data_IF_552601481505
#
_entry.id   IF_552601481505
#
_cell.length_a   1.000
_cell.length_b   1.000
_cell.length_c   1.000
_cell.angle_alpha   90.00
_cell.angle_beta   90.00
_cell.angle_gamma   90.00
#
_symmetry.space_group_name_H-M   'P 1'
#
loop_
_entity.id
_entity.type
_entity.pdbx_description
1 polymer ?
#
# COMPACT_ATOMS: atom_id res chain seq x y z
N UNK A 1 2.61 10.64 -3.49
CA UNK A 1 1.58 9.45 -3.95
C UNK A 1 2.51 8.30 -4.43
N UNK A 2 3.29 7.09 -2.83
CA UNK A 2 3.54 6.18 -2.29
C UNK A 2 2.72 5.12 -1.97
N UNK A 3 2.07 4.83 -1.10
CA UNK A 3 1.80 3.77 -0.63
C UNK A 3 1.84 2.77 -1.31
N UNK A 4 1.47 2.53 -2.26
CA UNK A 4 1.65 0.96 -3.35
C UNK A 4 2.86 0.76 -3.87
N UNK A 5 3.99 1.96 -3.57
CA UNK A 5 5.37 1.85 -4.59
C UNK A 5 6.31 1.20 -3.10
N UNK A 6 5.71 1.73 -1.99
CA UNK A 6 6.43 1.10 -0.69
C UNK A 6 6.19 -0.27 -0.32
N UNK A 7 4.40 -0.52 -0.56
CA UNK A 7 4.15 -1.93 -0.56
C UNK A 7 4.69 -2.85 -1.32
N UNK A 8 4.66 -2.39 -2.53
CA UNK A 8 5.38 -3.31 -3.62
C UNK A 8 6.90 -3.93 -3.06
N UNK A 9 8.14 -2.79 -2.97
CA UNK A 9 9.16 -2.63 -2.33
C UNK A 9 9.16 -3.42 -1.11
N UNK A 10 8.62 -3.41 -0.35
CA UNK A 10 8.90 -3.96 1.03
C UNK A 10 8.27 -5.80 0.56
N UNK A 11 6.96 -5.93 -0.24
CA UNK A 11 6.50 -7.56 -0.46
C UNK A 11 7.76 -8.09 -1.32
N UNK A 12 8.81 -7.45 -2.22
CA UNK A 12 9.57 -8.16 -2.79
C UNK A 12 10.88 -8.64 -2.52
N UNK A 13 11.30 -7.27 -1.41
CA UNK A 13 12.98 -6.89 -1.03
C UNK A 13 12.80 -7.15 0.84
N UNK A 14 11.96 -7.10 1.40
CA UNK A 14 11.58 -7.15 2.79
C UNK A 14 11.37 -6.14 3.21
N UNK A 15 11.54 -5.88 4.76
CA UNK A 15 11.36 -4.57 5.44
C UNK A 15 12.96 -4.13 5.75
N UNK A 16 13.70 -4.45 5.50
CA UNK A 16 15.38 -4.24 5.23
C UNK A 16 15.76 -4.09 4.43
N UNK A 17 15.12 -3.98 2.92
CA UNK A 17 15.38 -3.35 1.67
C UNK A 17 16.15 -2.16 1.24
N UNK A 18 16.67 -1.32 2.33
CA UNK A 18 17.30 -0.45 2.40
C UNK A 18 19.34 -0.79 2.78
N UNK A 19 19.24 -1.72 3.56
CA UNK A 19 20.58 -2.32 4.72
C UNK A 19 21.29 -3.00 3.02
N UNK A 20 22.46 -2.39 3.05
CA UNK A 20 23.83 -3.08 2.28
C UNK A 20 23.24 -2.86 0.95
N UNK A 21 22.33 -2.56 0.11
CA UNK A 21 21.41 -1.92 -1.16
C UNK A 21 22.39 -1.12 -1.84
N UNK A 22 22.84 -1.68 -2.82
CA UNK A 22 23.29 -0.74 -3.47
C UNK A 22 22.71 1.08 -4.14
N UNK A 23 21.33 0.53 -4.18
CA UNK A 23 20.45 1.51 -4.47
C UNK A 23 19.14 1.71 -3.09
N UNK A 24 19.46 2.67 -2.12
CA UNK A 24 18.12 3.02 -1.02
C UNK A 24 17.63 3.94 -1.80
N UNK A 25 15.87 3.44 -1.35
CA UNK A 25 14.50 3.72 -1.49
C UNK A 25 14.35 4.82 -0.22
N UNK A 26 13.80 5.99 -0.36
CA UNK A 26 13.18 6.82 0.92
C UNK A 26 12.11 7.24 0.48
N UNK A 27 10.78 7.98 1.27
CA UNK A 27 9.82 8.30 1.02
C UNK A 27 10.00 9.34 2.15
N UNK A 28 9.70 10.57 1.22
CA UNK A 28 9.52 12.13 2.28
C UNK A 28 7.47 12.09 2.12
N UNK A 29 7.24 11.57 3.23
CA UNK A 29 5.65 11.24 3.23
C UNK A 29 4.65 12.14 4.10
N UNK A 30 5.42 12.29 5.24
CA UNK A 30 4.89 13.11 6.20
C UNK A 30 5.47 14.53 6.19
N UNK A 31 4.88 15.17 7.47
CA UNK A 31 5.09 16.40 7.46
C UNK A 31 5.65 17.17 8.85
N UNK A 32 5.79 15.80 9.55
CA UNK A 32 6.61 15.12 11.06
C UNK A 32 7.69 15.93 11.10
N UNK A 33 8.16 17.04 11.63
CA UNK A 33 9.28 17.60 11.88
C UNK A 33 10.80 16.86 12.36
N UNK A 34 10.28 16.16 13.10
CA UNK A 34 11.05 14.92 13.74
C UNK A 34 11.98 14.52 12.26
N UNK A 35 10.94 13.29 11.80
CA UNK A 35 10.87 12.50 10.85
C UNK A 35 11.35 13.40 9.56
N UNK A 36 11.13 14.33 8.93
CA UNK A 36 11.47 15.31 7.59
C UNK A 36 13.03 15.61 8.06
N UNK A 37 13.15 15.82 9.43
CA UNK A 37 14.41 16.52 9.78
C UNK A 37 15.93 15.49 9.91
N UNK A 38 15.22 13.94 10.21
CA UNK A 38 16.09 12.73 10.13
C UNK A 38 16.34 12.73 8.78
N UNK A 39 15.49 12.81 7.95
CA UNK A 39 15.52 12.05 6.14
C UNK A 39 16.62 12.97 5.82
N UNK A 40 16.08 14.43 5.93
CA UNK A 40 16.58 15.28 5.67
C UNK A 40 18.53 15.33 6.20
N UNK A 41 19.11 15.44 7.17
CA UNK A 41 19.91 15.12 7.68
C UNK A 41 20.47 13.89 6.65
N UNK A 42 19.73 12.78 6.73
CA UNK A 42 20.40 11.75 5.96
C UNK A 42 20.47 11.98 4.31
N UNK A 43 20.12 12.62 3.98
CA UNK A 43 20.09 12.80 2.33
C UNK A 43 21.02 13.84 2.51
N UNK A 44 21.05 15.21 3.18
CA UNK A 44 22.05 16.24 3.37
C UNK A 44 23.65 15.17 3.47
N UNK A 45 24.17 14.46 4.27
CA UNK A 45 25.22 13.87 4.57
C UNK A 45 25.91 13.07 3.58
N UNK A 46 24.90 12.47 2.64
CA UNK A 46 24.91 11.77 1.03
C UNK A 46 25.47 12.75 0.30
N UNK A 47 24.87 13.75 -0.06
CA UNK A 47 24.97 14.31 -1.12
C UNK A 47 26.20 15.39 -0.66
N UNK A 48 26.57 15.76 0.68
CA UNK A 48 27.90 16.24 1.13
C UNK A 48 29.05 15.02 0.71
N UNK A 49 28.70 13.55 0.47
CA UNK A 49 30.09 13.14 0.44
C UNK A 49 30.01 12.69 -1.03
N UNK A 50 29.59 13.83 -1.53
CA UNK A 50 29.02 13.85 -3.45
C UNK A 50 28.41 12.05 -4.04
N UNK A 51 27.43 11.67 -2.95
CA UNK A 51 26.69 10.33 -3.06
C UNK A 51 25.74 11.28 -4.38
N UNK A 52 24.92 10.20 -4.66
CA UNK A 52 23.90 10.21 -5.99
C UNK A 52 22.75 10.02 -5.65
N UNK A 53 22.00 11.39 -5.23
CA UNK A 53 20.56 11.44 -5.00
C UNK A 53 19.66 11.57 -6.59
N UNK A 54 18.77 10.81 -6.21
CA UNK A 54 17.59 11.03 -7.27
C UNK A 54 16.24 11.47 -6.86
N UNK A 55 15.65 12.43 -6.91
CA UNK A 55 14.42 13.48 -6.33
C UNK A 55 13.29 13.30 -7.18
N UNK A 56 12.49 12.41 -6.84
CA UNK A 56 10.95 11.77 -7.52
C UNK A 56 10.05 12.31 -6.80
N UNK A 57 9.36 13.47 -7.72
CA UNK A 57 8.33 14.31 -6.94
C UNK A 57 7.15 14.05 -7.10
N UNK A 58 6.33 13.30 -6.94
CA UNK A 58 4.87 12.70 -7.34
C UNK A 58 3.42 12.77 -7.00
N UNK A 59 3.01 14.19 -7.50
CA UNK A 59 1.74 14.20 -7.14
C UNK A 59 1.07 14.59 -8.26
N UNK A 60 -0.58 14.13 -8.73
CA UNK A 60 -1.28 14.06 -9.24
C UNK A 60 -1.78 15.84 -10.07
N UNK A 61 -2.64 16.38 -8.82
CA UNK A 61 -2.81 17.64 -9.03
C UNK A 61 -1.67 18.63 -9.18
N UNK A 62 -0.36 18.65 -8.66
CA UNK A 62 0.40 19.49 -8.78
C UNK A 62 0.60 20.18 -7.67
N UNK A 63 -0.54 20.55 -6.45
CA UNK A 63 -0.54 20.95 -5.62
C UNK A 63 -0.95 20.50 -4.28
N UNK A 64 -0.38 19.19 -3.93
CA UNK A 64 -0.35 18.89 -2.83
C UNK A 64 0.78 19.37 -1.68
N UNK A 65 0.11 20.16 -1.12
CA UNK A 65 1.09 20.91 -0.07
C UNK A 65 2.06 19.85 0.61
N UNK A 66 2.22 18.85 1.29
CA UNK A 66 2.76 17.88 2.06
C UNK A 66 4.15 17.57 1.09
N UNK A 67 3.52 17.33 -0.03
CA UNK A 67 4.45 16.78 -1.13
C UNK A 67 5.48 17.87 -2.15
N UNK A 68 4.67 19.38 -1.80
CA UNK A 68 5.16 19.97 -2.46
C UNK A 68 6.41 21.09 -1.03
N UNK A 69 6.14 21.12 -0.61
CA UNK A 69 6.72 21.26 1.24
C UNK A 69 7.99 20.99 1.40
N UNK A 70 8.05 19.06 1.83
CA UNK A 70 8.88 18.03 1.36
C UNK A 70 9.93 18.21 -0.14
N UNK A 71 9.14 18.16 -1.30
CA UNK A 71 10.06 18.86 -2.14
C UNK A 71 10.93 20.09 -2.23
N UNK A 72 10.32 21.07 -2.13
CA UNK A 72 10.86 22.19 -1.79
C UNK A 72 12.45 22.13 -0.83
N UNK A 73 12.20 21.51 -0.04
CA UNK A 73 13.60 21.24 0.80
C UNK A 73 14.62 20.35 0.08
N UNK A 74 14.28 19.09 -0.33
CA UNK A 74 15.18 18.09 -0.98
C UNK A 74 15.56 19.05 -2.17
N UNK A 75 15.07 19.57 -2.92
CA UNK A 75 15.19 20.47 -4.57
C UNK A 75 16.29 21.29 -4.19
N UNK A 76 16.41 22.23 -2.78
CA UNK A 76 17.17 23.41 -2.51
C UNK A 76 18.72 22.77 -2.07
N UNK A 77 18.56 21.85 -1.55
CA UNK A 77 19.74 20.79 -1.09
C UNK A 77 20.57 20.51 -1.89
N UNK A 78 19.87 19.33 -2.90
CA UNK A 78 20.30 19.19 -4.10
C UNK A 78 20.70 20.02 -5.11
N UNK A 79 20.04 21.00 -5.22
CA UNK A 79 20.38 22.24 -5.98
C UNK A 79 21.79 22.85 -5.49
N UNK A 80 21.80 22.94 -3.76
CA UNK A 80 23.27 23.30 -3.47
C UNK A 80 24.46 22.83 -3.51
N UNK A 81 24.56 21.41 -3.37
CA UNK A 81 25.45 20.40 -3.62
C UNK A 81 25.78 20.64 -5.51
N UNK A 82 24.72 20.61 -6.09
CA UNK A 82 24.92 19.71 -7.53
C UNK A 82 24.37 20.69 -8.58
N UNK A 83 25.46 22.31 -8.17
CA UNK A 83 24.72 23.61 -8.95
C UNK A 83 24.95 23.23 -10.33
N UNK A 84 25.40 22.90 -11.45
CA UNK A 84 25.63 22.48 -12.66
C UNK A 84 24.83 21.59 -13.13
N UNK A 85 24.05 20.09 -12.78
CA UNK A 85 23.19 19.56 -13.36
C UNK A 85 21.95 19.26 -12.26
N UNK A 86 22.04 19.78 -11.19
CA UNK A 86 20.76 19.14 -10.59
C UNK A 86 19.75 18.84 -11.36
N UNK A 87 19.42 19.39 -12.39
CA UNK A 87 18.07 19.26 -13.08
C UNK A 87 18.23 17.42 -13.92
N UNK A 88 19.24 16.66 -13.95
CA UNK A 88 19.55 15.06 -14.37
C UNK A 88 18.90 14.80 -13.26
N UNK A 89 18.95 14.73 -11.85
CA UNK A 89 18.57 13.87 -10.52
C UNK A 89 16.73 14.48 -10.33
N UNK A 90 16.23 15.02 -11.12
CA UNK A 90 14.96 15.56 -10.66
C UNK A 90 13.55 14.71 -11.60
N UNK A 91 12.99 14.47 -11.00
CA UNK A 91 11.90 13.65 -12.06
C UNK A 91 10.73 14.12 -11.47
N UNK A 92 9.84 14.66 -12.14
CA UNK A 92 8.55 15.04 -11.71
C UNK A 92 7.27 14.19 -12.48
N UNK A 93 7.10 13.27 -11.68
CA UNK A 93 5.58 12.46 -11.65
C UNK A 93 4.21 13.22 -11.74
N UNK A 94 3.46 13.73 -12.56
CA UNK A 94 1.76 14.64 -12.02
C UNK A 94 1.12 14.43 -13.61
N UNK A 95 -0.35 14.99 -13.12
CA UNK A 95 -1.24 15.21 -14.16
C UNK A 95 -0.47 16.21 -15.74
N UNK A 96 -0.99 16.16 -16.52
CA UNK A 96 -0.45 16.88 -17.83
C UNK A 96 -0.87 18.47 -17.45
N UNK A 97 -2.07 18.69 -17.10
CA UNK A 97 -3.07 19.88 -16.89
C UNK A 97 -2.24 20.33 -15.60
N UNK A 98 -1.70 20.03 -14.81
CA UNK A 98 -1.04 20.11 -13.47
C UNK A 98 0.20 21.54 -13.30
N UNK A 99 0.06 22.38 -12.57
CA UNK A 99 1.25 23.32 -12.80
C UNK A 99 2.15 23.05 -12.54
N UNK A 100 2.71 21.57 -11.99
CA UNK A 100 4.21 20.91 -11.93
C UNK A 100 4.54 20.40 -13.15
N UNK A 101 3.82 20.14 -14.02
CA UNK A 101 3.71 19.86 -15.28
C UNK A 101 4.96 20.86 -16.26
N UNK A 102 4.23 22.05 -16.01
CA UNK A 102 4.35 23.61 -16.82
C UNK A 102 5.99 23.84 -15.98
N UNK A 103 6.10 23.54 -15.01
CA UNK A 103 7.21 23.89 -13.70
C UNK A 103 8.40 22.28 -14.83
N UNK A 104 8.25 21.41 -14.58
CA UNK A 104 9.11 20.26 -15.21
C UNK A 104 10.01 20.93 -16.49
N UNK A 105 8.64 20.79 -18.02
CA UNK A 105 9.04 21.37 -18.64
C UNK A 105 9.99 22.98 -18.90
N UNK A 106 9.59 23.54 -18.11
CA UNK A 106 10.74 24.89 -18.02
C UNK A 106 12.09 25.10 -17.72
N UNK A 107 11.83 23.73 -16.55
CA UNK A 107 13.15 23.92 -15.77
C UNK A 107 14.13 22.49 -15.79
N UNK A 108 13.42 21.76 -17.11
CA UNK A 108 14.12 20.57 -18.26
C UNK A 108 14.31 19.24 -17.05
N UNK A 109 13.18 19.10 -16.23
CA UNK A 109 13.57 18.28 -15.07
C UNK A 109 12.73 16.85 -16.07
N UNK A 110 12.95 15.89 -15.82
CA UNK A 110 12.65 14.27 -15.94
C UNK A 110 10.76 14.66 -16.04
N UNK A 111 10.00 14.19 -16.89
CA UNK A 111 8.52 14.44 -16.89
C UNK A 111 7.91 13.44 -17.45
N UNK A 112 7.12 12.18 -16.54
CA UNK A 112 6.57 11.01 -16.49
C UNK A 112 4.80 11.36 -15.87
N UNK A 113 4.06 11.12 -16.67
CA UNK A 113 2.65 11.83 -17.19
C UNK A 113 1.84 10.49 -16.02
N UNK A 114 0.60 11.25 -15.26
CA UNK A 114 -0.13 10.62 -14.69
C UNK A 114 -1.12 10.38 -15.70
N UNK A 115 -1.89 9.46 -16.19
CA UNK A 115 -3.42 8.94 -16.91
C UNK A 115 -3.92 10.11 -16.19
N UNK A 116 -4.89 11.06 -16.93
CA UNK A 116 -5.56 11.91 -16.41
C UNK A 116 -7.26 11.38 -15.80
N UNK A 117 -7.72 10.24 -16.35
CA UNK A 117 -8.32 9.45 -15.86
C UNK A 117 -8.33 8.43 -14.31
N UNK A 118 -6.81 8.13 -14.44
CA UNK A 118 -6.81 7.74 -12.93
C UNK A 118 -6.18 8.49 -11.65
N UNK A 119 -7.27 7.57 -10.99
CA UNK A 119 -6.94 8.47 -9.36
C UNK A 119 -5.61 8.15 -9.01
N UNK A 120 -5.38 8.77 -7.84
CA UNK A 120 -4.18 8.23 -7.30
C UNK A 120 -4.37 7.34 -6.52
N UNK A 121 -4.99 6.57 -5.87
CA UNK A 121 -5.07 5.06 -5.23
C UNK A 121 -5.04 4.10 -6.33
N UNK A 122 -5.37 4.41 -7.35
CA UNK A 122 -5.33 3.33 -8.39
C UNK A 122 -4.45 3.37 -9.41
N UNK A 123 -2.94 4.33 -9.24
CA UNK A 123 -2.47 5.13 -9.93
C UNK A 123 -0.87 3.79 -9.68
N UNK A 124 -1.28 3.04 -9.22
CA UNK A 124 0.02 1.88 -8.81
C UNK A 124 0.63 1.12 -10.22
N UNK A 125 -0.62 1.08 -11.20
CA UNK A 125 0.39 0.51 -12.26
C UNK A 125 0.60 1.55 -13.27
N UNK A 126 0.47 3.09 -13.25
CA UNK A 126 1.01 4.02 -13.81
C UNK A 126 2.47 4.56 -13.87
N UNK A 127 2.84 5.83 -14.32
CA UNK A 127 4.05 6.43 -14.16
C UNK A 127 4.83 6.36 -12.27
N UNK A 128 3.67 6.66 -12.08
CA UNK A 128 3.68 6.26 -10.15
C UNK A 128 4.26 5.12 -9.53
N UNK A 129 4.21 4.52 -10.35
CA UNK A 129 4.35 2.96 -9.80
C UNK A 129 5.46 2.38 -10.38
N UNK A 130 5.63 2.62 -11.61
CA UNK A 130 6.53 2.10 -12.44
C UNK A 130 7.45 2.68 -12.58
N UNK A 131 7.89 3.64 -12.55
CA UNK A 131 8.94 4.04 -12.38
C UNK A 131 10.12 3.92 -11.08
N UNK A 132 9.56 4.39 -10.02
CA UNK A 132 10.45 3.85 -8.61
C UNK A 132 10.76 2.37 -8.65
N UNK A 133 9.64 1.44 -8.95
CA UNK A 133 9.93 0.06 -9.43
C UNK A 133 10.83 -0.45 -9.86
N UNK A 134 10.86 0.11 -10.99
CA UNK A 134 11.95 0.12 -12.20
C UNK A 134 13.28 -0.02 -11.92
N UNK A 135 13.57 1.53 -10.74
CA UNK A 135 15.25 2.01 -9.91
C UNK A 135 15.28 1.00 -9.49
N UNK A 136 14.41 1.06 -8.41
CA UNK A 136 14.82 -0.42 -7.47
C UNK A 136 15.02 -2.14 -7.96
N UNK A 137 15.22 -1.65 -9.04
CA UNK A 137 15.40 -3.40 -9.60
C UNK A 137 14.21 -4.49 -9.65
N UNK A 138 12.70 -4.08 -9.32
CA UNK A 138 11.80 -5.10 -9.47
C UNK A 138 11.32 -5.05 -10.81
N UNK A 139 11.36 -6.15 -11.75
CA UNK A 139 10.87 -6.76 -12.80
C UNK A 139 9.45 -6.02 -13.21
N UNK A 140 9.14 -5.01 -13.65
CA UNK A 140 8.04 -3.81 -13.81
C UNK A 140 7.00 -5.09 -14.80
N UNK A 141 8.05 -5.95 -15.64
CA UNK A 141 7.31 -6.90 -17.07
C UNK A 141 6.36 -7.76 -16.49
N UNK A 142 7.15 -8.14 -15.45
CA UNK A 142 6.08 -9.45 -14.80
C UNK A 142 5.04 -8.72 -13.99
N UNK A 143 5.44 -8.19 -13.19
CA UNK A 143 4.39 -7.35 -12.12
C UNK A 143 2.66 -6.79 -13.32
N UNK A 144 3.71 -6.34 -14.78
CA UNK A 144 2.42 -5.85 -15.19
C UNK A 144 1.35 -7.49 -16.16
N UNK A 145 2.66 -7.87 -16.42
CA UNK A 145 1.53 -10.13 -17.10
C UNK A 145 1.08 -10.11 -15.83
N UNK A 146 1.24 -10.08 -14.63
CA UNK A 146 0.73 -10.27 -13.56
C UNK A 146 -0.94 -9.50 -13.40
N UNK A 147 -0.92 -8.51 -13.27
CA UNK A 147 -1.80 -8.15 -12.59
C UNK A 147 -3.00 -7.95 -14.35
N UNK A 148 -1.89 -7.78 -15.63
CA UNK A 148 -2.99 -8.33 -17.12
C UNK A 148 -3.80 -9.56 -16.71
N UNK A 149 -3.09 -10.64 -16.43
CA UNK A 149 -3.69 -12.06 -16.22
C UNK A 149 -4.86 -12.10 -15.48
N UNK A 150 -4.77 -11.43 -14.39
CA UNK A 150 -5.57 -11.10 -13.10
C UNK A 150 -6.67 -10.57 -13.79
N UNK A 151 -6.83 -9.61 -14.50
CA UNK A 151 -7.63 -8.54 -15.13
C UNK A 151 -8.40 -9.36 -16.08
N UNK A 152 -7.66 -9.90 -16.68
CA UNK A 152 -8.71 -10.78 -17.64
C UNK A 152 -9.51 -12.18 -16.91
N UNK A 153 -8.98 -12.56 -15.79
CA UNK A 153 -9.56 -13.53 -15.27
C UNK A 153 -10.91 -13.16 -14.65
N UNK A 154 -10.92 -11.60 -13.89
CA UNK A 154 -11.86 -10.40 -13.24
C UNK A 154 -12.71 -10.43 -14.02
N UNK A 155 -12.62 -10.13 -15.26
CA UNK A 155 -13.76 -10.45 -16.75
C UNK A 155 -14.39 -11.12 -17.00
N UNK A 156 -13.77 -12.45 -16.39
CA UNK A 156 -15.17 -13.61 -16.41
C UNK A 156 -16.52 -13.28 -15.52
N UNK A 157 -17.73 -13.17 -16.49
CA UNK A 157 -19.14 -13.28 -16.07
C UNK A 157 -19.73 -13.91 -15.05
N UNK A 158 -19.29 -15.16 -15.09
CA UNK A 158 -19.51 -16.46 -14.03
C UNK A 158 -18.90 -15.84 -12.55
N UNK A 159 -19.46 -15.82 -12.03
CA UNK A 159 -18.57 -15.21 -10.74
C UNK A 159 -17.76 -16.00 -9.87
N UNK A 160 -17.90 -17.03 -9.77
CA UNK A 160 -17.31 -18.17 -8.66
C UNK A 160 -15.83 -18.35 -9.73
N UNK A 161 -15.77 -17.90 -11.03
CA UNK A 161 -14.45 -17.86 -11.95
C UNK A 161 -13.58 -16.68 -11.89
N UNK A 162 -14.54 -15.76 -11.36
CA UNK A 162 -14.04 -14.58 -11.38
C UNK A 162 -13.87 -14.13 -9.64
N UNK A 163 -12.27 -14.08 -9.34
CA UNK A 163 -11.74 -14.00 -8.02
C UNK A 163 -12.14 -12.46 -7.48
N UNK A 164 -12.22 -11.82 -8.09
CA UNK A 164 -12.95 -10.07 -7.69
C UNK A 164 -14.37 -10.03 -7.19
N UNK A 165 -14.86 -10.38 -8.39
CA UNK A 165 -16.47 -10.57 -8.00
C UNK A 165 -17.04 -11.49 -7.28
N UNK A 166 -16.06 -12.74 -6.69
CA UNK A 166 -16.32 -13.60 -5.34
C UNK A 166 -16.29 -12.94 -4.10
N UNK A 167 -15.00 -12.36 -4.01
CA UNK A 167 -14.77 -11.17 -3.09
C UNK A 167 -15.47 -10.25 -2.56
N UNK A 168 -15.61 -9.34 -3.46
CA UNK A 168 -16.87 -8.60 -3.51
C UNK A 168 -18.30 -8.84 -3.13
N UNK A 169 -18.46 -10.20 -3.35
CA UNK A 169 -19.94 -10.67 -3.81
C UNK A 169 -19.67 -10.80 -2.17
N UNK A 170 -19.09 -11.79 -1.57
CA UNK A 170 -18.76 -12.28 0.24
C UNK A 170 -18.54 -11.19 0.98
N UNK A 171 -17.62 -10.16 0.95
CA UNK A 171 -17.58 -8.47 1.47
C UNK A 171 -19.13 -8.21 1.58
N UNK A 172 -19.98 -7.81 0.34
CA UNK A 172 -21.16 -7.11 0.69
C UNK A 172 -22.15 -8.08 1.26
N UNK A 173 -22.10 -9.00 1.17
CA UNK A 173 -22.93 -10.17 2.23
C UNK A 173 -22.90 -9.81 3.58
N UNK A 174 -21.63 -10.23 3.84
CA UNK A 174 -21.13 -9.82 4.92
C UNK A 174 -21.62 -8.62 5.50
N UNK A 175 -21.41 -7.57 4.80
CA UNK A 175 -21.81 -6.12 5.31
C UNK A 175 -22.82 -5.92 5.35
N UNK A 176 -23.92 -6.74 4.37
CA UNK A 176 -25.70 -6.70 4.72
C UNK A 176 -26.11 -7.41 6.03
N UNK A 177 -24.69 -8.73 6.81
CA UNK A 177 -25.18 -9.04 8.17
C UNK A 177 -24.44 -8.59 9.09
N UNK A 178 -24.28 -7.01 9.05
CA UNK A 178 -23.43 -6.42 10.08
C UNK A 178 -21.94 -6.32 10.13
N UNK A 179 -21.05 -6.85 9.59
CA UNK A 179 -19.99 -6.94 9.09
C UNK A 179 -19.61 -5.62 8.52
N UNK A 180 -19.24 -4.81 9.47
CA UNK A 180 -19.37 -3.34 9.06
C UNK A 180 -17.26 -2.90 8.99
N UNK A 181 -16.61 -3.97 9.79
CA UNK A 181 -15.36 -4.41 9.86
C UNK A 181 -14.36 -5.38 8.76
N UNK A 182 -13.51 -4.34 8.17
CA UNK A 182 -12.77 -5.31 7.22
C UNK A 182 -11.25 -5.12 7.61
N UNK A 183 -10.71 -6.61 7.96
CA UNK A 183 -9.13 -6.60 8.80
C UNK A 183 -8.56 -7.54 7.30
N UNK A 184 -7.61 -6.77 6.44
CA UNK A 184 -6.33 -7.97 6.35
C UNK A 184 -5.39 -7.82 7.09
N UNK A 185 -5.69 -9.34 7.22
CA UNK A 185 -4.56 -9.77 8.21
C UNK A 185 -3.57 -10.77 7.03
N UNK A 186 -2.43 -10.16 7.33
CA UNK A 186 -1.27 -10.33 6.49
C UNK A 186 -0.45 -11.25 7.57
N UNK A 187 0.27 -12.42 7.22
CA UNK A 187 1.16 -13.72 7.81
C UNK A 187 2.16 -13.74 7.24
N UNK A 188 2.79 -11.97 6.58
CA UNK A 188 3.85 -11.60 6.34
C UNK A 188 4.41 -10.38 7.03
N UNK A 189 5.36 -9.75 7.97
CA UNK A 189 5.95 -8.25 7.91
C UNK A 189 6.37 -7.57 6.48
N UNK A 190 6.56 -8.09 5.52
CA UNK A 190 6.98 -8.29 4.43
C UNK A 190 5.89 -7.25 3.51
N UNK A 191 4.63 -8.02 3.86
CA UNK A 191 3.13 -7.80 3.34
C UNK A 191 2.46 -6.65 3.69
N UNK A 192 2.95 -6.16 4.58
CA UNK A 192 2.18 -5.10 6.06
C UNK A 192 1.15 -3.75 5.37
N UNK A 193 2.94 -3.36 4.55
CA UNK A 193 2.36 -2.38 3.52
C UNK A 193 1.66 -2.80 2.56
N UNK A 194 1.11 -3.79 1.93
CA UNK A 194 0.17 -4.01 0.54
C UNK A 194 -1.25 -3.72 1.55
N UNK A 195 -1.81 -4.77 3.07
CA UNK A 195 -2.34 -4.32 3.48
C UNK A 195 -2.64 -2.89 3.90
N UNK A 196 -2.10 -1.78 4.27
CA UNK A 196 -1.42 -0.48 4.37
C UNK A 196 -2.22 -0.01 2.96
N UNK A 197 -1.56 -0.09 1.58
CA UNK A 197 -2.54 0.54 0.74
C UNK A 197 -3.85 0.12 0.35
N UNK A 198 -4.22 -0.92 0.77
CA UNK A 198 -5.45 -1.83 0.22
C UNK A 198 -6.31 -1.00 1.47
N UNK A 199 -6.46 -1.09 2.54
CA UNK A 199 -6.69 0.15 3.46
C UNK A 199 -6.96 1.57 3.17
N UNK A 200 -6.18 2.08 2.15
CA UNK A 200 -6.25 3.14 1.40
C UNK A 200 -7.48 3.24 0.30
N UNK A 201 -7.09 1.96 -0.39
CA UNK A 201 -7.99 1.45 -1.49
C UNK A 201 -9.39 1.51 -0.88
N UNK A 202 -10.11 0.83 0.32
CA UNK A 202 -11.21 0.29 0.32
C UNK A 202 -11.60 2.08 1.39
N UNK A 203 -10.81 2.63 2.28
CA UNK A 203 -11.46 3.84 3.16
C UNK A 203 -12.04 4.82 1.96
N UNK A 204 -11.08 5.22 0.78
CA UNK A 204 -11.62 6.49 0.42
C UNK A 204 -12.66 5.92 -0.92
N UNK A 205 -12.14 4.78 -1.69
CA UNK A 205 -13.19 4.46 -2.62
C UNK A 205 -14.41 4.09 -2.25
N UNK A 206 -14.79 3.52 -0.84
CA UNK A 206 -15.98 3.01 -0.16
C UNK A 206 -17.10 3.73 0.90
N UNK A 207 -16.18 4.56 1.63
CA UNK A 207 -16.49 5.55 2.69
C UNK A 207 -17.16 6.66 1.89
N UNK A 208 -18.34 7.03 1.30
CA UNK A 208 -19.42 7.93 0.54
C UNK A 208 -20.45 8.12 1.32
N UNK A 209 -20.93 9.21 1.53
CA UNK A 209 -21.95 10.26 2.24
C UNK A 209 -23.32 10.04 1.19
N UNK A 210 -22.35 10.53 -0.20
CA UNK A 210 -23.97 10.08 -0.98
C UNK A 210 -23.84 8.74 -1.83
N UNK A 211 -24.91 8.33 -2.84
CA UNK A 211 -25.22 7.37 -3.62
C UNK A 211 -24.56 7.75 -4.91
N UNK A 212 -24.72 7.15 -6.01
CA UNK A 212 -24.28 7.68 -7.60
C UNK A 212 -25.69 8.53 -7.65
N UNK A 213 -26.67 8.35 -7.11
CA UNK A 213 -28.23 9.18 -7.68
C UNK A 213 -27.76 10.40 -6.75
N UNK A 214 -27.07 10.69 -6.03
CA UNK A 214 -27.02 11.75 -5.10
C UNK A 214 -27.82 11.81 -3.81
N UNK A 215 -27.99 10.40 -3.52
CA UNK A 215 -29.28 10.14 -2.07
C UNK A 215 -27.95 9.96 -1.27
N UNK A 216 -28.62 10.56 0.30
CA UNK A 216 -27.95 10.04 1.28
C UNK A 216 -27.79 8.90 1.78
N UNK A 217 -26.10 8.20 1.72
CA UNK A 217 -26.54 6.72 1.96
C UNK A 217 -25.22 6.54 3.17
N UNK A 218 -24.54 7.24 3.40
CA UNK A 218 -23.24 7.62 5.02
C UNK A 218 -22.85 5.74 4.66
N UNK A 219 -22.43 5.19 3.38
CA UNK A 219 -21.97 3.32 3.77
C UNK A 219 -20.13 3.65 3.74
N UNK A 220 -19.56 2.75 4.08
CA UNK A 220 -18.15 2.35 4.35
C UNK A 220 -17.95 1.12 4.98
N UNK A 221 -17.13 0.59 4.91
CA UNK A 221 -16.35 -0.82 5.55
C UNK A 221 -15.31 -0.12 6.17
N UNK A 222 -14.89 -0.01 8.07
CA UNK A 222 -13.58 0.47 8.33
C UNK A 222 -12.56 -0.27 8.08
N UNK A 223 -11.60 -0.33 7.43
CA UNK A 223 -10.18 -1.22 7.23
C UNK A 223 -9.38 -1.04 8.18
N UNK A 224 -9.17 -2.48 8.48
CA UNK A 224 -8.09 -2.68 9.73
C UNK A 224 -6.63 -3.22 8.45
N UNK A 225 -5.67 -3.45 9.49
CA UNK A 225 -4.66 -4.07 8.85
C UNK A 225 -3.98 -5.02 10.29
N UNK A 226 -3.62 -6.25 10.40
CA UNK A 226 -3.18 -6.99 10.87
C UNK A 226 -1.96 -7.73 10.41
N UNK A 227 -1.29 -8.09 11.57
CA UNK A 227 0.11 -8.65 11.33
C UNK A 227 0.46 -9.93 12.40
N UNK A 228 0.60 -11.02 11.31
CA UNK A 228 0.67 -12.14 12.27
C UNK A 228 2.31 -12.20 12.05
N UNK A 229 3.02 -12.95 13.73
CA UNK A 229 2.50 -13.33 14.67
C UNK A 229 2.08 -12.37 15.63
N UNK A 230 2.54 -10.65 15.33
CA UNK A 230 2.64 -9.76 16.33
C UNK A 230 1.08 -9.78 16.72
N UNK A 231 -0.20 -9.35 16.17
CA UNK A 231 -1.03 -9.16 16.37
C UNK A 231 -1.70 -10.40 16.85
N UNK A 232 -1.41 -12.06 17.09
CA UNK A 232 -2.06 -12.45 18.03
C UNK A 232 -1.99 -12.57 19.34
N UNK A 233 -1.11 -11.63 19.54
CA UNK A 233 -0.89 -11.01 20.92
C UNK A 233 -1.27 -9.54 21.32
N UNK A 234 -2.52 -8.83 20.94
CA UNK A 234 -2.59 -7.59 20.85
C UNK A 234 -4.14 -8.07 20.15
N UNK A 235 -4.68 -7.96 19.31
CA UNK A 235 -6.03 -8.12 18.58
C UNK A 235 -6.95 -9.57 18.68
N UNK A 236 -6.28 -10.28 18.24
CA UNK A 236 -6.86 -11.75 18.15
C UNK A 236 -7.60 -11.94 19.14
N UNK A 237 -7.56 -11.44 20.07
CA UNK A 237 -8.70 -11.72 21.82
C UNK A 237 -10.06 -11.45 21.40
N UNK A 238 -9.94 -9.94 20.72
CA UNK A 238 -10.90 -9.10 20.04
C UNK A 238 -11.53 -9.79 19.17
N UNK A 239 -10.80 -10.56 18.35
CA UNK A 239 -11.38 -10.69 17.22
C UNK A 239 -11.87 -12.14 17.12
N UNK A 240 -11.41 -12.83 18.46
CA UNK A 240 -11.96 -14.13 18.43
C UNK A 240 -13.27 -14.44 19.64
N UNK A 241 -13.09 -13.48 20.58
CA UNK A 241 -13.99 -13.27 21.49
C UNK A 241 -15.26 -12.28 21.53
N UNK A 242 -14.78 -11.22 20.91
CA UNK A 242 -15.71 -9.71 20.52
C UNK A 242 -16.60 -9.89 19.56
N UNK A 243 -16.96 -8.64 19.34
CA UNK A 243 -18.88 -8.67 18.61
C UNK A 243 -18.07 -8.95 17.37
N UNK A 244 -19.22 -9.55 16.70
CA UNK A 244 -19.25 -10.40 14.96
C UNK A 244 -19.44 -9.44 14.14
N UNK A 245 -18.63 -7.95 14.53
CA UNK A 245 -18.30 -7.25 13.59
C UNK A 245 -17.31 -7.03 12.04
N UNK A 246 -16.94 -8.03 12.56
CA UNK A 246 -15.81 -8.22 11.47
C UNK A 246 -15.83 -9.53 10.45
N UNK A 247 -15.14 -9.61 9.28
CA UNK A 247 -14.95 -10.36 7.92
C UNK A 247 -13.02 -10.02 8.15
N UNK A 248 -12.61 -11.17 8.00
CA UNK A 248 -11.29 -11.13 7.84
C UNK A 248 -10.73 -11.74 6.30
N UNK A 249 -9.83 -10.77 5.52
CA UNK A 249 -8.96 -11.62 4.43
C UNK A 249 -7.13 -11.97 5.36
N UNK A 250 -7.02 -13.23 5.41
CA UNK A 250 -5.78 -13.63 5.50
C UNK A 250 -5.11 -13.91 4.08
N UNK A 251 -3.86 -12.67 4.09
CA UNK A 251 -2.80 -12.34 3.05
C UNK A 251 -1.57 -13.29 3.41
N UNK A 252 -0.95 -14.44 2.95
CA UNK A 252 -0.04 -15.01 2.98
C UNK A 252 0.74 -15.72 1.85
N UNK A 253 2.12 -16.33 2.45
CA UNK A 253 2.87 -16.33 1.47
C UNK A 253 3.18 -17.56 1.01
N UNK A 254 2.90 -18.54 -0.29
CA UNK A 254 3.03 -19.58 -0.76
C UNK A 254 4.95 -20.43 -0.85
N UNK A 255 5.37 -21.16 -1.07
CA UNK A 255 6.30 -21.58 -1.42
C UNK A 255 7.57 -21.04 -0.79
N UNK A 256 7.62 -21.05 0.79
CA UNK A 256 8.77 -19.96 0.99
C UNK A 256 9.82 -21.23 1.48
N UNK A 257 10.89 -21.53 0.36
CA UNK A 257 12.19 -22.26 -0.17
C UNK A 257 12.90 -22.19 1.03
N UNK A 258 13.35 -21.11 1.77
CA UNK A 258 14.14 -20.47 2.56
C UNK A 258 14.21 -20.57 3.97
N UNK A 259 14.53 -21.59 4.64
CA UNK A 259 13.85 -21.39 5.90
C UNK A 259 14.99 -21.43 7.01
N UNK A 260 15.72 -21.00 8.38
CA UNK A 260 16.04 -21.11 8.81
C UNK A 260 15.73 -22.50 10.09
N UNK A 261 16.50 -23.27 10.23
CA UNK A 261 16.09 -24.36 11.56
C UNK A 261 16.29 -23.77 12.68
N UNK A 262 14.94 -23.97 13.78
CA UNK A 262 15.81 -23.67 14.88
C UNK A 262 16.28 -24.46 15.50
N UNK A 263 17.68 -24.13 16.86
CA UNK A 263 18.84 -24.74 17.10
C UNK A 263 17.90 -25.00 18.16
N UNK A 264 18.74 -26.42 18.95
CA UNK A 264 18.34 -27.45 19.50
C UNK A 264 19.05 -26.35 21.09
N UNK A 265 18.83 -25.59 21.80
CA UNK A 265 19.30 -25.35 23.08
C UNK A 265 18.12 -25.13 24.14
N UNK A 266 18.66 -23.82 24.89
CA UNK A 266 18.02 -24.03 26.21
C UNK A 266 16.56 -23.30 25.98
N UNK A 267 16.40 -22.27 24.71
CA UNK A 267 15.35 -21.52 24.83
C UNK A 267 14.19 -22.63 23.78
N UNK A 268 14.60 -23.60 22.60
CA UNK A 268 13.79 -23.92 22.32
C UNK A 268 13.00 -25.40 22.85
N UNK A 269 13.56 -25.85 24.06
CA UNK A 269 13.30 -26.95 25.24
C UNK A 269 12.10 -26.34 25.94
N UNK A 270 11.61 -25.02 25.64
CA UNK A 270 10.33 -24.38 26.71
C UNK A 270 9.43 -24.46 25.82
N UNK A 271 9.24 -25.00 24.46
CA UNK A 271 8.47 -25.01 23.67
C UNK A 271 8.24 -26.20 23.17
N UNK A 272 7.51 -27.61 23.72
CA UNK A 272 8.02 -28.92 22.90
C UNK A 272 7.04 -28.78 21.77
N UNK A 273 8.49 -29.73 21.01
CA UNK A 273 8.91 -30.07 19.43
C UNK A 273 8.67 -29.01 18.90
N UNK A 274 9.57 -27.71 19.07
CA UNK A 274 10.59 -26.63 18.72
C UNK A 274 11.66 -26.65 18.05
N UNK A 275 12.62 -27.70 18.75
CA UNK A 275 13.97 -27.81 18.38
C UNK A 275 13.63 -28.67 16.85
N UNK A 276 14.60 -28.19 16.27
CA UNK A 276 14.81 -29.04 15.11
C UNK A 276 14.01 -28.83 13.47
N UNK A 277 12.91 -27.58 14.21
CA UNK A 277 11.80 -27.06 12.95
C UNK A 277 12.70 -26.21 12.19
N UNK A 278 11.93 -25.97 10.99
CA UNK A 278 11.86 -24.88 10.27
C UNK A 278 10.93 -23.31 10.82
N UNK A 279 11.61 -22.29 10.62
CA UNK A 279 10.87 -21.36 10.95
C UNK A 279 9.56 -21.54 9.62
N UNK A 280 9.67 -21.62 8.67
CA UNK A 280 8.82 -21.80 7.95
C UNK A 280 7.30 -23.09 8.32
N UNK A 281 8.08 -24.47 8.92
CA UNK A 281 7.11 -24.87 9.70
C UNK A 281 6.19 -24.46 10.70
N UNK A 282 7.27 -23.99 11.45
CA UNK A 282 6.21 -23.51 12.89
C UNK A 282 5.30 -21.96 12.64
N UNK A 283 5.63 -21.63 11.63
CA UNK A 283 4.63 -20.58 10.86
C UNK A 283 3.80 -21.05 10.52
N UNK A 284 3.59 -21.84 9.34
CA UNK A 284 2.34 -22.68 9.02
C UNK A 284 1.44 -23.28 10.08
N UNK A 285 2.38 -23.88 11.15
CA UNK A 285 1.23 -24.08 11.90
C UNK A 285 1.06 -23.50 12.84
N UNK A 286 1.37 -22.40 13.20
CA UNK A 286 0.41 -21.49 13.83
C UNK A 286 -0.23 -20.79 12.76
N UNK A 287 -0.17 -20.53 11.93
CA UNK A 287 -1.17 -19.88 11.01
C UNK A 287 -2.33 -20.76 10.57
N UNK A 288 -2.31 -22.42 10.48
CA UNK A 288 -3.38 -23.36 10.44
C UNK A 288 -4.06 -23.46 11.77
N UNK A 289 -3.28 -22.94 13.40
CA UNK A 289 -4.14 -23.07 14.45
C UNK A 289 -4.68 -21.82 14.62
N UNK A 290 -4.28 -20.64 13.71
CA UNK A 290 -5.59 -19.29 13.89
C UNK A 290 -6.85 -19.52 12.64
N UNK A 291 -6.56 -20.84 11.76
CA UNK A 291 -7.41 -20.70 10.96
C UNK A 291 -8.52 -21.45 11.55
N UNK A 292 -7.88 -22.56 12.37
CA UNK A 292 -8.82 -23.95 13.05
C UNK A 292 -10.05 -22.86 14.45
N UNK A 293 -9.08 -21.81 14.76
CA UNK A 293 -9.61 -21.19 16.32
C UNK A 293 -10.63 -19.94 14.80
N UNK A 294 -10.51 -19.66 14.28
CA UNK A 294 -11.48 -19.05 12.87
C UNK A 294 -12.82 -19.74 13.14
N UNK A 295 -12.88 -20.90 12.67
CA UNK A 295 -13.92 -21.98 11.89
C UNK A 295 -14.04 -22.68 13.49
N UNK A 296 -13.66 -22.91 14.13
CA UNK A 296 -14.24 -23.50 15.75
C UNK A 296 -15.32 -22.25 16.67
N UNK A 297 -14.71 -20.91 16.23
CA UNK A 297 -15.61 -19.86 16.75
C UNK A 297 -16.70 -19.51 15.61
N UNK A 298 -16.68 -20.03 14.67
CA UNK A 298 -17.37 -19.80 13.18
C UNK A 298 -17.37 -18.22 12.85
N UNK A 299 -16.01 -17.56 13.14
CA UNK A 299 -15.55 -16.33 12.41
C UNK A 299 -15.86 -16.45 11.03
N UNK A 300 -15.82 -15.07 10.17
CA UNK A 300 -15.91 -15.79 8.68
C UNK A 300 -14.45 -14.95 8.39
N UNK A 301 -14.02 -15.92 7.47
CA UNK A 301 -12.36 -15.34 6.93
C UNK A 301 -13.03 -15.78 5.42
N UNK A 302 -11.36 -15.02 4.43
CA UNK A 302 -11.50 -15.43 2.99
C UNK A 302 -9.55 -15.83 3.29
N UNK A 303 -9.20 -16.33 2.02
CA UNK A 303 -7.79 -16.72 2.20
C UNK A 303 -7.37 -16.39 0.72
N UNK A 304 -6.77 -16.07 1.02
CA UNK A 304 -5.35 -14.97 -0.73
C UNK A 304 -3.52 -15.06 -0.32
N UNK A 305 -3.60 -15.48 -1.48
CA UNK A 305 -1.80 -16.24 -1.51
C UNK A 305 -1.61 -15.57 -2.68
N UNK A 306 -0.18 -15.07 -2.10
CA UNK A 306 0.78 -14.46 -3.13
C UNK A 306 2.05 -15.32 -2.93
N UNK A 307 2.63 -15.77 -4.18
CA UNK A 307 4.09 -17.04 -4.43
C UNK A 307 5.36 -16.16 -3.67
N UNK A 308 6.12 -16.37 -2.91
CA UNK A 308 7.01 -15.68 -2.26
C UNK A 308 7.80 -15.53 -3.29
N UNK A 309 8.28 -14.19 -3.12
CA UNK A 309 9.09 -13.28 -4.07
C UNK A 309 8.90 -13.44 -5.51
N UNK A 310 7.77 -13.50 -5.54
CA UNK A 310 6.43 -13.57 -7.02
C UNK A 310 5.98 -11.73 -7.50
N UNK A 311 6.90 -10.93 -8.24
CA UNK A 311 6.55 -9.88 -8.57
C UNK A 311 5.04 -10.08 -9.27
N UNK A 312 5.35 -11.34 -10.12
CA UNK A 312 3.75 -11.75 -11.17
C UNK A 312 2.86 -11.70 -10.15
N UNK A 313 3.23 -12.62 -8.99
CA UNK A 313 1.84 -12.65 -8.01
C UNK A 313 1.43 -11.59 -7.28
N UNK A 314 2.22 -10.67 -6.75
CA UNK A 314 1.99 -9.20 -6.35
C UNK A 314 1.01 -8.35 -7.35
N UNK A 315 1.49 -8.51 -8.65
CA UNK A 315 0.90 -7.93 -9.72
C UNK A 315 -0.22 -8.28 -9.72
N UNK A 316 -0.85 -9.73 -10.05
CA UNK A 316 -1.89 -10.12 -9.63
C UNK A 316 -2.88 -9.69 -8.45
N UNK A 317 -2.11 -9.98 -7.74
CA UNK A 317 -3.12 -9.62 -5.95
C UNK A 317 -3.92 -8.04 -5.90
N UNK A 318 -2.47 -7.06 -6.58
CA UNK A 318 -3.18 -5.72 -6.42
C UNK A 318 -4.39 -5.27 -7.51
N UNK A 319 -3.85 -5.97 -8.66
CA UNK A 319 -5.58 -5.80 -9.99
C UNK A 319 -6.47 -6.24 -9.16
N UNK A 320 -6.52 -7.23 -8.90
CA UNK A 320 -7.29 -8.37 -7.90
C UNK A 320 -8.28 -6.93 -6.63
N UNK A 321 -7.30 -6.46 -5.97
CA UNK A 321 -8.11 -5.63 -5.29
C UNK A 321 -8.69 -4.59 -5.49
N UNK A 322 -7.78 -4.10 -6.32
CA UNK A 322 -8.71 -2.89 -7.31
C UNK A 322 -9.62 -3.35 -8.22
N UNK A 323 -10.23 -4.26 -8.88
CA UNK A 323 -11.27 -4.57 -9.07
C UNK A 323 -12.39 -5.35 -8.05
N UNK A 324 -12.11 -5.45 -6.93
CA UNK A 324 -12.48 -6.10 -5.89
C UNK A 324 -13.59 -4.78 -5.27
N UNK A 325 -12.77 -3.43 -5.15
CA UNK A 325 -13.36 -2.29 -5.16
C UNK A 325 -14.40 -1.72 -5.84
N UNK A 326 -14.05 -2.26 -6.94
CA UNK A 326 -14.66 -1.69 -8.17
C UNK A 326 -16.35 -2.26 -7.93
N UNK A 327 -16.08 -3.32 -8.14
CA UNK A 327 -17.25 -4.38 -7.82
C UNK A 327 -18.33 -3.89 -6.47
N UNK A 328 -17.65 -3.82 -5.40
CA UNK A 328 -17.75 -3.71 -4.52
C UNK A 328 -18.73 -2.33 -4.47
N UNK A 329 -18.12 -0.99 -5.00
CA UNK A 329 -18.80 0.10 -4.86
C UNK A 329 -19.83 0.34 -6.13
N UNK A 330 -20.31 -0.60 -6.86
CA UNK A 330 -20.87 -1.01 -7.94
C UNK A 330 -22.78 -1.71 -6.96
N UNK A 331 -22.09 -2.26 -6.08
CA UNK A 331 -23.09 -3.37 -5.23
C UNK A 331 -23.43 -2.00 -4.34
N UNK A 332 -22.57 -1.32 -3.65
CA UNK A 332 -23.12 -0.26 -3.05
C UNK A 332 -23.69 0.93 -3.51
N UNK A 333 -23.79 0.74 -4.75
CA UNK A 333 -24.44 1.96 -5.30
C UNK A 333 -23.72 3.25 -5.59
N UNK A 334 -22.33 3.39 -5.39
CA UNK A 334 -21.18 4.63 -4.88
C UNK A 334 -20.73 4.89 -6.09
N UNK A 335 -20.03 5.93 -5.62
CA UNK A 335 -19.03 6.25 -6.59
C UNK A 335 -17.58 5.73 -6.08
N UNK A 336 -17.03 4.74 -6.99
CA UNK A 336 -15.53 4.37 -5.88
C UNK A 336 -14.16 5.35 -6.28
N UNK A 337 -14.71 6.08 -7.77
CA UNK A 337 -13.22 7.47 -7.92
C UNK A 337 -13.69 8.18 -7.53
N UNK A 338 -14.23 8.95 -6.80
CA UNK A 338 -14.17 10.38 -6.37
C UNK A 338 -13.24 10.43 -4.77
N UNK A 339 -13.37 11.68 -4.11
CA UNK A 339 -13.27 11.30 -2.82
C UNK A 339 -13.92 12.95 -1.85
N UNK A 340 -14.86 13.61 -2.39
CA UNK A 340 -15.16 14.73 -2.32
C UNK A 340 -15.25 15.21 -0.49
N UNK A 341 -14.96 14.40 0.13
CA UNK A 341 -15.13 14.60 1.57
C UNK A 341 -13.41 15.36 2.44
N UNK A 342 -12.59 14.93 1.41
CA UNK A 342 -11.17 15.38 2.14
C UNK A 342 -11.17 16.64 1.64
N UNK A 343 -11.36 17.44 0.72
CA UNK A 343 -11.67 19.11 0.77
C UNK A 343 -11.99 19.41 2.00
N UNK A 344 -13.01 19.76 2.62
CA UNK A 344 -13.20 20.06 3.75
C UNK A 344 -12.06 20.66 4.61
N UNK A 345 -11.42 19.37 5.09
CA UNK A 345 -9.99 19.77 5.55
C UNK A 345 -9.05 20.21 4.78
N UNK A 346 -8.66 20.45 3.58
CA UNK A 346 -7.63 21.57 2.97
C UNK A 346 -8.17 23.17 2.80
N UNK A 347 -9.64 22.94 2.61
CA UNK A 347 -10.32 24.18 2.85
C UNK A 347 -9.38 24.87 4.38
N UNK A 348 -10.14 23.71 5.04
CA UNK A 348 -9.67 24.70 6.93
C UNK A 348 -8.13 25.02 7.02
N UNK A 349 -7.43 23.99 6.42
CA UNK A 349 -5.97 24.07 6.66
C UNK A 349 -5.67 25.31 5.29
N UNK A 350 -6.04 25.73 4.37
CA UNK A 350 -5.55 26.95 3.61
C UNK A 350 -6.12 28.04 4.37
N UNK A 351 -7.62 27.96 5.29
CA UNK A 351 -8.14 29.50 6.36
C UNK A 351 -6.99 29.53 7.18
N UNK A 352 -6.56 28.46 8.00
CA UNK A 352 -5.41 28.58 9.17
C UNK A 352 -4.15 29.07 8.48
N UNK A 353 -3.58 28.71 7.17
CA UNK A 353 -2.32 29.13 7.06
C UNK A 353 -2.52 30.92 6.50
N UNK A 354 -3.61 30.92 6.39
CA UNK A 354 -3.62 32.95 5.97
C UNK A 354 -3.67 33.56 7.37
N UNK A 355 -4.39 32.83 8.17
CA UNK A 355 -4.39 33.89 9.51
C UNK A 355 -3.00 33.88 10.12
N UNK A 356 -1.66 33.12 10.06
CA UNK A 356 -0.64 33.13 10.33
C UNK A 356 -0.02 34.00 10.10
N UNK A 357 -0.54 35.15 8.97
CA UNK A 357 0.36 36.37 8.55
C UNK A 357 -0.23 37.09 8.62
N UNK A 358 -0.88 37.71 9.88
CA UNK A 358 -1.52 38.90 10.70
C UNK A 358 -1.25 38.29 12.45
#
# INVERSE_FOLDING_TARGET
SNMGVVALIQAMKGIYYNEGAPLRFYCADTIDDQNTGELFALIERELSADGVVVLCIATKSGTTTETLLNGSLFYESLKRHRPKDYQEYIVIITDEDSPLCAIAKNNRFELLLIPSSVGGRYSLFSSVGLFPLMMMGIDIGSLLKGAQRMFERCMNEESTHNPAALSALTLFDAYQKGYTIYDTFVFSPSLALLGQWYKQLIGESLGKKYSREGTLVERGIGPTVSIGTVDLHSVVQLYLAGPRTRITTFLYTEDERNSLTVPDNLLSIVVPGLANRTVTFVKSAIFKGVLAAYEKEQRPYMLSSIKFASTESVGEFAMMKMIEIIFLARLFSINAFDQPAVELYKEETRRFMQLSDR
#
